data_IF_668699781100
#
_entry.id   IF_668699781100
#
_cell.length_a   1.000
_cell.length_b   1.000
_cell.length_c   1.000
_cell.angle_alpha   90.00
_cell.angle_beta   90.00
_cell.angle_gamma   90.00
#
_symmetry.space_group_name_H-M   'P 1'
#
loop_
_entity.id
_entity.type
_entity.pdbx_description
1 polymer ?
#
# COMPACT_ATOMS: atom_id res chain seq x y z
N UNK A 1 31.26 0.73 -13.69
CA UNK A 1 31.09 -0.09 -12.89
C UNK A 1 30.25 1.38 -11.82
N UNK A 2 29.07 1.95 -11.87
CA UNK A 2 28.74 2.89 -11.37
C UNK A 2 27.80 1.97 -10.25
N UNK A 3 27.95 2.25 -8.92
CA UNK A 3 27.78 1.74 -7.33
C UNK A 3 26.13 2.21 -7.85
N UNK A 4 25.59 1.25 -7.67
CA UNK A 4 23.67 1.27 -7.89
C UNK A 4 23.76 2.05 -6.20
N UNK A 5 23.58 3.18 -6.14
CA UNK A 5 23.23 3.35 -4.54
C UNK A 5 21.96 3.45 -4.31
N UNK A 6 21.90 2.25 -3.48
CA UNK A 6 20.64 1.64 -2.79
C UNK A 6 19.51 2.71 -2.59
N UNK A 7 18.50 3.30 -3.70
CA UNK A 7 17.81 4.30 -2.85
C UNK A 7 17.17 4.03 -1.97
N UNK A 8 17.12 4.13 -1.11
CA UNK A 8 16.39 4.44 0.37
C UNK A 8 15.54 5.17 0.77
N UNK A 9 14.33 4.30 0.26
CA UNK A 9 13.06 5.28 0.08
C UNK A 9 12.69 5.95 1.77
N UNK A 10 12.12 7.66 1.00
CA UNK A 10 11.93 8.29 2.19
C UNK A 10 10.62 9.11 2.03
N UNK A 11 10.18 8.41 3.01
CA UNK A 11 8.35 8.29 4.02
C UNK A 11 8.14 9.40 4.62
N UNK A 12 7.23 10.42 4.68
CA UNK A 12 6.63 11.08 5.21
C UNK A 12 5.01 10.15 5.48
N UNK A 13 4.64 10.30 6.81
CA UNK A 13 3.53 9.55 7.68
C UNK A 13 2.93 10.79 8.06
N UNK A 14 1.82 10.93 7.60
CA UNK A 14 0.68 12.18 8.12
C UNK A 14 -0.81 11.06 8.28
N UNK A 15 -1.07 11.68 9.87
CA UNK A 15 -2.42 11.10 10.47
C UNK A 15 -2.30 11.61 12.07
N UNK A 16 -3.68 11.28 12.41
CA UNK A 16 -4.10 11.84 13.54
C UNK A 16 -4.02 10.93 14.44
N UNK A 17 -3.91 9.39 14.05
CA UNK A 17 -3.05 8.60 15.28
C UNK A 17 -1.52 8.15 15.79
N UNK A 18 -0.94 8.90 16.44
CA UNK A 18 -0.05 8.64 16.86
C UNK A 18 0.91 7.17 16.95
N UNK A 19 -0.02 6.11 17.52
CA UNK A 19 0.28 4.37 18.08
C UNK A 19 0.15 4.09 16.20
N UNK A 20 -0.74 4.33 15.49
CA UNK A 20 -0.77 3.80 13.86
C UNK A 20 0.58 4.33 13.42
N UNK A 21 0.95 5.33 13.45
CA UNK A 21 1.92 6.31 12.85
C UNK A 21 3.00 5.30 12.99
N UNK A 22 2.96 5.27 14.53
CA UNK A 22 4.49 4.45 15.30
C UNK A 22 4.20 3.31 14.57
N UNK A 23 3.80 2.03 14.59
CA UNK A 23 3.32 0.45 14.42
C UNK A 23 4.07 0.81 13.04
N UNK A 24 3.12 1.52 11.84
CA UNK A 24 3.81 1.77 10.27
C UNK A 24 5.29 2.35 10.11
N UNK A 25 5.78 2.98 11.10
CA UNK A 25 7.10 3.69 10.98
C UNK A 25 7.96 2.66 11.23
N UNK A 26 7.63 2.04 12.60
CA UNK A 26 9.00 0.90 13.15
C UNK A 26 8.33 0.22 11.65
N UNK A 27 7.48 -0.50 11.01
CA UNK A 27 7.23 -1.85 9.72
C UNK A 27 7.89 -0.84 8.51
N UNK A 28 8.10 0.15 8.41
CA UNK A 28 8.80 0.35 7.13
C UNK A 28 10.01 0.74 7.55
N UNK A 29 10.42 1.23 8.55
CA UNK A 29 11.95 0.76 9.09
C UNK A 29 13.01 -0.15 9.00
N UNK A 30 11.97 -1.23 9.35
CA UNK A 30 12.37 -2.95 9.24
C UNK A 30 12.44 -3.33 7.89
N UNK A 31 11.94 -2.34 6.98
CA UNK A 31 12.27 -2.93 5.39
C UNK A 31 13.16 -2.40 4.72
N UNK A 32 14.08 -0.93 5.80
CA UNK A 32 14.90 -0.12 4.79
C UNK A 32 14.42 1.22 4.73
N UNK A 33 13.37 1.33 5.06
CA UNK A 33 12.92 3.00 5.24
C UNK A 33 13.72 3.92 5.74
N UNK A 34 13.31 5.12 5.14
CA UNK A 34 13.41 6.42 6.47
C UNK A 34 12.29 6.67 6.38
N UNK A 35 11.71 7.48 8.00
CA UNK A 35 10.05 7.59 8.01
C UNK A 35 10.81 8.50 8.70
N UNK A 36 10.09 9.79 8.62
CA UNK A 36 9.28 11.03 9.26
C UNK A 36 7.56 10.39 9.25
N UNK A 37 7.14 10.80 11.04
CA UNK A 37 6.15 10.99 11.37
C UNK A 37 5.70 12.00 11.51
N UNK A 38 4.06 12.72 11.26
CA UNK A 38 3.80 13.93 11.45
C UNK A 38 2.38 13.80 11.91
N UNK A 39 2.13 14.78 12.88
CA UNK A 39 0.39 14.32 13.35
C UNK A 39 0.18 16.04 13.17
N UNK A 40 -0.08 17.02 13.08
CA UNK A 40 0.17 18.32 12.20
C UNK A 40 0.32 18.31 11.15
N UNK A 41 -0.52 18.48 10.48
CA UNK A 41 -0.91 19.02 9.15
C UNK A 41 -0.15 20.15 8.73
N UNK A 42 -0.82 21.01 9.57
CA UNK A 42 0.07 22.58 9.30
C UNK A 42 1.91 22.06 9.00
N UNK A 43 2.38 21.67 10.02
CA UNK A 43 3.68 21.67 10.50
C UNK A 43 4.04 20.75 9.08
N UNK A 44 3.70 19.50 8.65
CA UNK A 44 3.90 18.29 7.85
C UNK A 44 3.82 19.32 6.63
N UNK A 45 2.97 20.75 6.30
CA UNK A 45 3.32 21.17 5.12
C UNK A 45 4.29 22.11 5.36
N UNK A 46 4.47 23.36 6.25
CA UNK A 46 5.35 24.29 6.51
C UNK A 46 6.71 23.92 6.77
N UNK A 47 7.46 22.93 7.78
CA UNK A 47 8.60 22.49 8.14
C UNK A 47 8.88 21.45 7.20
N UNK A 48 8.25 20.65 6.93
CA UNK A 48 9.19 19.41 6.07
C UNK A 48 9.83 20.15 4.39
N UNK A 49 10.72 19.72 4.29
CA UNK A 49 11.72 19.25 3.06
C UNK A 49 10.70 18.71 2.12
N UNK A 50 9.91 19.12 1.25
CA UNK A 50 9.28 17.92 0.43
C UNK A 50 10.57 17.91 -0.57
N UNK A 51 11.56 18.37 -0.71
CA UNK A 51 13.08 17.33 -1.25
C UNK A 51 13.20 16.29 -0.78
N UNK A 52 13.27 16.42 0.19
CA UNK A 52 13.70 14.77 1.18
C UNK A 52 12.12 13.65 1.16
N UNK A 53 11.42 14.25 0.54
CA UNK A 53 10.00 13.06 0.20
C UNK A 53 9.77 12.36 -0.73
N UNK A 54 10.18 11.23 -0.70
CA UNK A 54 9.63 10.06 -2.02
C UNK A 54 8.27 9.93 -2.31
N UNK A 55 7.90 9.72 -0.52
CA UNK A 55 6.14 9.28 -0.74
C UNK A 55 5.85 9.55 0.90
N UNK A 56 4.46 10.30 0.12
CA UNK A 56 3.82 10.67 1.85
C UNK A 56 2.81 9.90 1.68
N UNK A 57 2.19 9.41 2.04
CA UNK A 57 1.55 8.62 2.95
C UNK A 57 0.19 9.21 4.40
N UNK A 58 -0.84 9.21 3.93
CA UNK A 58 -2.27 10.12 4.40
C UNK A 58 -2.44 9.41 5.07
N UNK A 59 -2.77 9.19 6.46
CA UNK A 59 -3.87 8.81 7.04
C UNK A 59 -5.45 8.87 6.18
N UNK A 60 -6.61 7.70 6.81
CA UNK A 60 -7.63 7.95 6.29
C UNK A 60 -8.30 8.98 6.64
N UNK A 61 -7.87 9.94 7.98
CA UNK A 61 -8.75 11.01 8.07
C UNK A 61 -8.28 12.37 7.88
N UNK A 62 -6.97 12.25 6.83
CA UNK A 62 -6.68 13.55 5.83
C UNK A 62 -7.10 13.74 4.78
N UNK A 63 -8.44 14.83 4.32
CA UNK A 63 -8.99 14.36 3.36
C UNK A 63 -8.92 16.28 3.24
N UNK A 64 -9.42 16.25 1.75
CA UNK A 64 -10.04 17.84 1.14
C UNK A 64 -9.10 18.60 1.31
N UNK A 65 -9.74 20.00 1.67
CA UNK A 65 -8.81 20.68 0.68
C UNK A 65 -7.15 20.63 1.70
N UNK A 66 -7.24 20.88 3.10
CA UNK A 66 -5.89 20.08 4.26
C UNK A 66 -4.83 19.39 3.55
N UNK A 67 -5.74 18.43 2.57
CA UNK A 67 -4.76 17.14 1.99
C UNK A 67 -4.25 18.40 1.00
N UNK A 68 -4.75 18.73 -0.02
CA UNK A 68 -4.25 18.88 -1.37
C UNK A 68 -3.77 20.50 -1.14
N UNK A 69 -3.75 21.46 -0.08
CA UNK A 69 -2.79 22.06 0.03
C UNK A 69 -1.47 21.75 0.37
N UNK A 70 -1.12 20.55 1.53
CA UNK A 70 -0.09 19.72 1.67
C UNK A 70 0.82 19.03 0.37
N UNK A 71 -0.34 18.42 -0.44
CA UNK A 71 0.19 17.41 -1.44
C UNK A 71 1.09 18.87 -2.72
N UNK A 72 0.59 19.86 -3.07
CA UNK A 72 0.67 20.80 -3.34
C UNK A 72 2.23 21.62 -3.20
N UNK A 73 1.79 21.70 -1.80
CA UNK A 73 3.13 22.37 -1.23
C UNK A 73 4.66 21.37 -1.38
N UNK A 74 4.36 19.97 -0.93
CA UNK A 74 5.55 19.31 -1.43
C UNK A 74 5.70 18.88 -2.70
N UNK A 75 4.57 18.55 -3.37
CA UNK A 75 5.27 18.22 -4.61
C UNK A 75 5.84 19.62 -5.43
N UNK A 76 5.53 20.85 -5.38
CA UNK A 76 6.40 22.10 -5.95
C UNK A 76 7.57 21.66 -5.21
N UNK A 77 8.22 21.22 -4.52
CA UNK A 77 9.40 20.80 -4.27
C UNK A 77 10.03 19.39 -4.62
N UNK A 78 9.11 18.44 -5.02
CA UNK A 78 9.62 17.06 -5.57
C UNK A 78 8.61 17.18 -6.26
N UNK A 79 8.81 17.14 -7.93
CA UNK A 79 7.16 16.95 -8.84
C UNK A 79 7.08 15.30 -8.71
N UNK A 80 7.71 14.69 -8.32
CA UNK A 80 8.09 13.16 -8.43
C UNK A 80 7.21 12.28 -7.16
N UNK A 81 7.09 13.26 -5.85
CA UNK A 81 6.08 12.74 -4.72
C UNK A 81 4.76 11.77 -5.33
N UNK A 82 5.05 10.53 -4.74
CA UNK A 82 4.30 9.78 -4.49
C UNK A 82 3.31 9.87 -3.38
N UNK A 83 1.78 9.97 -4.01
CA UNK A 83 0.77 10.16 -2.54
C UNK A 83 0.06 8.85 -2.37
N UNK A 84 -0.24 8.53 -0.95
CA UNK A 84 -0.63 7.00 -0.80
C UNK A 84 -1.79 7.66 -0.06
N UNK A 85 -3.04 7.17 -0.08
CA UNK A 85 -3.76 7.45 0.42
C UNK A 85 -4.65 6.32 1.15
N UNK A 86 -4.17 6.33 2.86
CA UNK A 86 -4.66 5.11 3.57
C UNK A 86 -5.93 4.43 3.54
N UNK A 87 -5.99 3.68 2.79
CA UNK A 87 -7.33 2.74 2.83
C UNK A 87 -7.78 2.41 3.90
N UNK A 88 -7.62 1.73 5.11
CA UNK A 88 -7.83 1.71 6.10
C UNK A 88 -6.77 1.62 7.38
N UNK A 89 -7.14 1.68 8.54
CA UNK A 89 -6.55 1.67 9.82
C UNK A 89 -5.98 0.62 10.11
N UNK A 90 -5.44 -0.27 9.03
CA UNK A 90 -4.45 -1.69 8.78
C UNK A 90 -3.24 -1.40 8.54
N UNK A 91 -2.44 -1.43 9.46
CA UNK A 91 -0.77 -1.10 9.35
C UNK A 91 -0.51 -1.84 8.63
N UNK A 92 -0.16 -3.46 8.20
CA UNK A 92 0.03 -4.10 7.08
C UNK A 92 -0.37 -3.73 6.11
N UNK A 93 -1.57 -3.35 5.64
CA UNK A 93 -2.34 -2.99 4.46
C UNK A 93 -1.53 -1.66 3.99
N UNK A 94 -1.19 -0.67 4.92
CA UNK A 94 -0.82 0.42 4.53
C UNK A 94 1.03 0.16 4.24
N UNK A 95 1.57 -0.51 5.06
CA UNK A 95 2.16 -0.74 4.72
C UNK A 95 2.68 -1.21 3.09
N UNK A 96 1.87 -2.19 2.97
CA UNK A 96 1.85 -3.01 1.87
C UNK A 96 1.46 -1.62 0.42
N UNK A 97 0.43 -0.80 0.82
CA UNK A 97 0.52 0.58 -0.20
C UNK A 97 1.84 1.23 -0.37
N UNK A 98 2.65 1.66 0.81
CA UNK A 98 4.02 2.34 0.58
C UNK A 98 4.65 1.25 -0.29
N UNK A 99 4.91 -0.10 0.32
CA UNK A 99 5.55 -0.63 -0.89
C UNK A 99 5.27 -0.93 -2.20
N UNK A 100 4.18 -0.96 -2.40
CA UNK A 100 3.22 -0.34 -3.95
C UNK A 100 4.05 0.69 -4.13
N UNK A 101 3.74 1.59 -3.86
CA UNK A 101 4.23 3.44 -4.16
C UNK A 101 5.59 3.26 -4.47
N UNK A 102 6.52 2.42 -3.90
CA UNK A 102 7.81 2.41 -3.46
C UNK A 102 8.41 1.57 -5.11
N UNK A 103 7.96 0.10 -4.84
CA UNK A 103 8.51 -0.73 -5.56
C UNK A 103 7.87 -1.20 -7.07
N UNK A 104 6.61 -0.21 -7.21
CA UNK A 104 5.71 -0.78 -8.30
C UNK A 104 6.23 -0.05 -10.02
N UNK A 105 6.81 -0.90 -10.78
CA UNK A 105 7.34 -0.43 -12.04
C UNK A 105 5.89 0.53 -12.64
N UNK A 106 6.12 0.82 -13.82
CA UNK A 106 4.96 1.19 -14.28
C UNK A 106 3.87 0.58 -15.17
N UNK A 107 2.66 0.89 -14.88
CA UNK A 107 1.70 -0.19 -14.65
C UNK A 107 1.76 -1.10 -15.68
N UNK A 108 2.52 -1.00 -16.83
CA UNK A 108 2.55 -1.86 -18.16
C UNK A 108 3.73 -3.50 -17.89
N UNK A 109 4.34 -3.25 -16.92
CA UNK A 109 5.67 -3.67 -16.50
C UNK A 109 5.42 -4.64 -15.00
N UNK A 110 4.10 -4.61 -14.82
CA UNK A 110 3.67 -5.55 -13.88
C UNK A 110 3.70 -6.46 -13.67
N UNK A 111 4.35 -7.34 -12.43
CA UNK A 111 4.05 -8.91 -13.03
C UNK A 111 2.61 -9.41 -12.52
N UNK A 112 1.75 -8.65 -11.77
CA UNK A 112 0.49 -8.49 -11.65
C UNK A 112 -0.41 -7.61 -11.95
N UNK A 113 -0.88 -8.00 -13.36
CA UNK A 113 -2.05 -6.98 -13.99
C UNK A 113 -3.02 -6.08 -13.19
N UNK A 114 -3.86 -7.21 -12.27
CA UNK A 114 -4.84 -6.80 -11.69
C UNK A 114 -5.31 -7.94 -10.93
N UNK A 115 -6.14 -7.46 -9.83
CA UNK A 115 -6.56 -8.70 -8.77
C UNK A 115 -7.84 -8.43 -8.19
N UNK A 116 -9.16 -9.23 -8.47
CA UNK A 116 -10.19 -9.03 -7.94
C UNK A 116 -10.80 -10.03 -7.08
N UNK A 117 -11.57 -9.78 -6.57
CA UNK A 117 -12.54 -11.15 -5.69
C UNK A 117 -14.03 -10.98 -6.48
N UNK A 118 -14.41 -11.93 -6.79
CA UNK A 118 -15.50 -12.79 -7.41
C UNK A 118 -16.62 -13.34 -6.10
N UNK A 119 -17.49 -12.63 -5.51
CA UNK A 119 -18.27 -12.53 -4.36
C UNK A 119 -19.04 -13.52 -4.88
N UNK A 120 -20.03 -14.06 -6.37
CA UNK A 120 -20.72 -15.26 -6.24
C UNK A 120 -20.28 -16.64 -6.66
N UNK A 121 -18.79 -16.77 -6.87
CA UNK A 121 -18.15 -17.98 -7.31
C UNK A 121 -16.89 -17.94 -5.63
N UNK A 122 -16.93 -16.81 -5.02
CA UNK A 122 -15.89 -16.83 -3.61
C UNK A 122 -14.53 -17.12 -4.34
N UNK A 123 -14.11 -16.32 -5.47
CA UNK A 123 -12.96 -16.73 -5.99
C UNK A 123 -12.17 -15.34 -6.21
N UNK A 124 -10.76 -15.63 -5.85
CA UNK A 124 -9.82 -14.24 -6.15
C UNK A 124 -9.82 -14.74 -7.93
N UNK A 125 -9.48 -13.76 -8.44
CA UNK A 125 -9.09 -13.57 -10.06
C UNK A 125 -8.15 -12.38 -10.09
N UNK A 126 -6.83 -13.45 -10.34
CA UNK A 126 -5.57 -12.22 -11.13
C UNK A 126 -5.45 -12.57 -12.36
N UNK A 127 -4.92 -11.30 -13.26
CA UNK A 127 -3.82 -11.06 -14.07
C UNK A 127 -2.62 -11.64 -14.12
N UNK A 128 -2.00 -12.47 -14.20
CA UNK A 128 -0.87 -12.43 -14.07
C UNK A 128 -0.03 -12.44 -15.46
N UNK A 129 1.17 -11.23 -15.41
CA UNK A 129 1.60 -10.92 -16.90
C UNK A 129 2.74 -11.97 -16.81
N UNK A 130 3.33 -12.29 -15.79
CA UNK A 130 4.68 -12.93 -15.59
C UNK A 130 4.38 -14.00 -14.58
N UNK A 131 5.15 -15.61 -15.04
CA UNK A 131 5.07 -16.34 -13.52
C UNK A 131 5.89 -16.06 -12.40
N UNK A 132 5.51 -16.15 -11.50
CA UNK A 132 5.91 -15.94 -9.84
C UNK A 132 5.58 -16.71 -8.77
N UNK A 133 6.33 -16.38 -7.44
CA UNK A 133 6.31 -16.71 -6.80
C UNK A 133 5.22 -15.52 -5.92
N UNK A 134 3.99 -16.51 -5.83
CA UNK A 134 2.65 -15.37 -5.45
C UNK A 134 2.33 -15.82 -4.18
N UNK A 135 2.35 -14.69 -2.85
CA UNK A 135 1.98 -14.60 -1.73
C UNK A 135 0.55 -13.56 -1.92
N UNK A 136 -1.06 -14.66 -1.47
CA UNK A 136 -1.92 -13.73 -1.22
C UNK A 136 -2.69 -13.09 -0.16
N UNK A 137 -2.50 -12.16 0.68
CA UNK A 137 -3.57 -11.72 1.73
C UNK A 137 -4.69 -11.45 1.35
N UNK A 138 -5.85 -11.53 1.96
CA UNK A 138 -7.13 -10.83 2.21
C UNK A 138 -7.45 -9.80 3.90
N UNK A 139 -6.99 -8.36 3.58
CA UNK A 139 -7.48 -8.01 5.10
C UNK A 139 -8.96 -7.50 4.76
N UNK A 140 -9.80 -7.49 5.64
CA UNK A 140 -10.94 -7.12 5.37
C UNK A 140 -10.99 -6.12 7.16
N UNK A 141 -11.78 -5.15 7.21
CA UNK A 141 -12.26 -4.00 8.17
C UNK A 141 -13.92 -4.52 8.30
N UNK A 142 -14.07 -5.18 8.90
CA UNK A 142 -15.56 -5.39 9.59
C UNK A 142 -16.56 -4.51 10.01
N UNK A 143 -18.01 -4.40 9.62
CA UNK A 143 -18.65 -2.96 9.84
C UNK A 143 -18.61 -2.74 11.57
N UNK A 144 -17.73 -3.24 12.47
CA UNK A 144 -17.25 -3.01 13.84
C UNK A 144 -15.96 -2.32 13.83
N UNK A 145 -15.10 -2.55 12.80
CA UNK A 145 -14.28 -1.98 12.29
C UNK A 145 -13.68 -2.69 13.52
N UNK A 146 -13.46 -4.19 13.19
CA UNK A 146 -12.43 -5.18 13.61
C UNK A 146 -11.70 -5.75 12.09
N UNK A 147 -9.98 -5.88 12.64
CA UNK A 147 -9.17 -6.61 11.59
C UNK A 147 -9.72 -7.77 11.65
N UNK A 148 -9.49 -8.40 10.09
CA UNK A 148 -9.33 -9.66 9.60
C UNK A 148 -8.67 -9.80 8.64
N UNK A 149 -7.36 -10.64 8.96
CA UNK A 149 -6.68 -11.24 8.05
C UNK A 149 -6.86 -12.60 7.60
N UNK A 150 -6.78 -12.99 6.24
CA UNK A 150 -6.96 -14.48 5.90
C UNK A 150 -5.71 -14.49 4.94
N UNK A 151 -5.07 -15.21 4.92
CA UNK A 151 -4.25 -16.29 3.83
C UNK A 151 -4.67 -16.87 2.79
N UNK A 152 -4.93 -16.33 1.43
CA UNK A 152 -6.14 -16.79 0.33
C UNK A 152 -4.80 -18.02 -0.06
N UNK A 153 -3.49 -17.66 -0.49
CA UNK A 153 -2.84 -18.41 -1.21
C UNK A 153 -0.90 -18.59 -1.02
N UNK A 154 -0.30 -19.11 -1.13
CA UNK A 154 0.70 -19.06 -1.35
C UNK A 154 1.73 -20.16 -2.12
N UNK A 155 2.64 -19.26 -3.04
CA UNK A 155 3.24 -20.84 -4.13
C UNK A 155 3.29 -19.61 -5.78
N UNK A 156 3.69 -20.76 -6.25
CA UNK A 156 4.15 -20.13 -7.74
C UNK A 156 2.56 -20.39 -8.55
N UNK A 157 2.72 -19.10 -9.24
CA UNK A 157 1.05 -18.80 -9.97
C UNK A 157 2.26 -18.55 -11.99
N UNK A 158 1.53 -19.37 -12.58
CA UNK A 158 1.80 -18.97 -13.99
C UNK A 158 1.26 -17.56 -14.34
N UNK A 159 1.77 -17.42 -16.22
CA UNK A 159 0.83 -16.24 -16.47
C UNK A 159 -0.53 -16.47 -16.78
N UNK A 160 -0.91 -15.49 -16.88
CA UNK A 160 -2.51 -15.24 -17.59
C UNK A 160 -3.24 -15.52 -16.48
N UNK A 161 -4.63 -15.78 -17.04
CA UNK A 161 -5.78 -15.93 -15.48
C UNK A 161 -5.88 -16.50 -14.78
N UNK A 162 -5.53 -16.24 -13.53
CA UNK A 162 -5.00 -17.02 -12.45
C UNK A 162 -6.87 -17.12 -11.40
N UNK A 163 -7.26 -18.69 -11.31
CA UNK A 163 -8.12 -18.68 -10.27
C UNK A 163 -8.16 -18.61 -9.38
N UNK A 164 -8.28 -18.47 -8.14
CA UNK A 164 -7.92 -19.01 -6.59
C UNK A 164 -9.11 -18.93 -5.77
N UNK A 165 -9.67 -20.68 -5.40
CA UNK A 165 -10.55 -20.93 -4.95
C UNK A 165 -10.56 -20.34 -3.34
N UNK A 166 -11.26 -19.79 -2.64
CA UNK A 166 -11.63 -19.36 -1.27
C UNK A 166 -12.19 -20.32 -0.86
N UNK A 167 -11.74 -20.94 0.30
CA UNK A 167 -12.50 -22.28 1.12
C UNK A 167 -13.78 -21.87 1.71
N UNK A 168 -13.89 -21.06 2.55
CA UNK A 168 -15.09 -20.05 3.28
C UNK A 168 -15.38 -18.96 2.61
N UNK A 169 -16.53 -18.56 2.78
CA UNK A 169 -16.98 -16.97 2.29
C UNK A 169 -16.58 -16.01 3.28
N UNK A 170 -16.36 -14.63 2.78
CA UNK A 170 -15.53 -13.70 3.20
C UNK A 170 -17.19 -13.41 3.57
N UNK A 171 -16.61 -12.52 5.07
CA UNK A 171 -17.98 -11.58 5.92
C UNK A 171 -17.73 -10.42 5.24
N UNK A 172 -18.99 -9.48 5.03
CA UNK A 172 -19.31 -8.68 5.23
C UNK A 172 -18.08 -7.35 5.84
N UNK A 173 -17.79 -6.09 4.62
CA UNK A 173 -17.07 -5.33 5.07
C UNK A 173 -15.61 -4.73 4.09
N UNK A 174 -15.72 -3.73 4.45
CA UNK A 174 -14.74 -3.15 3.72
C UNK A 174 -13.17 -4.18 3.40
N UNK A 175 -12.66 -4.62 1.99
CA UNK A 175 -11.90 -5.68 1.92
C UNK A 175 -10.41 -5.58 0.90
N UNK A 176 -9.88 -5.82 1.17
CA UNK A 176 -8.20 -5.61 0.16
C UNK A 176 -7.50 -6.78 0.26
N UNK A 177 -7.23 -7.11 -0.98
CA UNK A 177 -6.08 -7.87 -1.52
C UNK A 177 -4.61 -7.32 -1.40
N UNK A 178 -4.05 -7.91 -0.95
CA UNK A 178 -3.18 -7.64 -0.73
C UNK A 178 -2.01 -8.81 -1.72
N UNK A 179 -0.91 -8.66 -2.55
CA UNK A 179 -0.82 -9.56 -3.54
C UNK A 179 0.73 -9.39 -3.37
N UNK A 180 1.76 -10.03 -3.21
CA UNK A 180 3.29 -9.69 -3.11
C UNK A 180 3.75 -10.97 -3.93
N UNK A 181 4.66 -10.26 -5.09
CA UNK A 181 4.39 -11.49 -6.46
C UNK A 181 5.92 -11.18 -6.95
N UNK A 182 7.54 -12.13 -6.42
CA UNK A 182 8.35 -11.94 -6.02
C UNK A 182 8.76 -11.05 -5.40
N UNK A 183 9.41 -9.44 -5.93
CA UNK A 183 9.64 -8.43 -4.94
C UNK A 183 8.77 -7.40 -5.13
N UNK A 184 7.70 -7.72 -6.09
CA UNK A 184 6.32 -6.81 -6.53
C UNK A 184 5.32 -6.54 -5.08
N UNK A 185 5.30 -5.85 -4.55
CA UNK A 185 3.74 -5.75 -3.62
C UNK A 185 2.51 -4.65 -4.34
N UNK A 186 1.47 -5.48 -4.58
CA UNK A 186 0.13 -5.18 -5.29
C UNK A 186 -1.34 -4.82 -4.38
N UNK A 187 -1.50 -3.93 -4.36
CA UNK A 187 -2.62 -3.56 -3.33
C UNK A 187 -4.06 -2.90 -4.06
N UNK A 188 -5.40 -4.39 -3.82
CA UNK A 188 -6.65 -4.51 -4.29
C UNK A 188 -7.71 -3.94 -3.26
N UNK A 189 -8.69 -3.06 -3.28
CA UNK A 189 -9.47 -2.97 -2.59
C UNK A 189 -10.64 -3.30 -4.04
N UNK A 190 -11.41 -4.65 -3.22
CA UNK A 190 -12.32 -5.30 -3.44
C UNK A 190 -13.63 -5.34 -2.79
N UNK A 191 -15.02 -5.87 -3.51
CA UNK A 191 -16.19 -5.89 -3.35
C UNK A 191 -16.68 -6.65 -2.82
#
# INVERSE_FOLDING_TARGET
>A
MTAESVHVARVLLVGKRARVLEELGRSLQHLGMEVVQETDLARARDVIDGSMVDVLALGRAVRGAKREELVVALRAQNPRLKVVDGLAPIPPLLVAQVQEAVSTPPSDTRIVGSATYEQGINRVVLIMRRSAEVGIMLHRLDPLYRIHQTPIFAGRLGDGRQNIPIGRKIGRGERFLVVRADQETTVHQVN
#
